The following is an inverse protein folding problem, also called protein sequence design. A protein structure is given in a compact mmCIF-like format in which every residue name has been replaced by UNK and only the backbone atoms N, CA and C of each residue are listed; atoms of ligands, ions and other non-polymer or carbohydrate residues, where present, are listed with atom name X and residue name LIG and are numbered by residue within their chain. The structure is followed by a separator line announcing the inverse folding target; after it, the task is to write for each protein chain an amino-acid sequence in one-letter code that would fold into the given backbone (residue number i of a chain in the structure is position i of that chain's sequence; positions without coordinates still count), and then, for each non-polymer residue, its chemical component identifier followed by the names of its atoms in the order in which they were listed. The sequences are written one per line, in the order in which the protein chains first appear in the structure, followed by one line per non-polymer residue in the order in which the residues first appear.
data_IF_374209056346
#
_entry.id   IF_374209056346
#
_cell.length_a   1.000
_cell.length_b   1.000
_cell.length_c   1.000
_cell.angle_alpha   90.00
_cell.angle_beta   90.00
_cell.angle_gamma   90.00
#
_symmetry.space_group_name_H-M   'P 1'
#
loop_
_entity.id
_entity.type
_entity.pdbx_description
1 polymer ?
#
# COMPACT_ATOMS: atom_id res chain seq x y z
N UNK A 1 -2.83 1.03 -23.16
CA UNK A 1 -2.21 -0.11 -23.44
C UNK A 1 -0.81 -0.60 -23.25
N UNK A 2 -0.14 -0.02 -21.87
CA UNK A 2 0.68 -0.61 -21.22
C UNK A 2 0.46 -1.10 -19.96
N UNK A 3 -0.11 -2.54 -20.22
CA UNK A 3 -0.19 -3.28 -18.42
C UNK A 3 0.87 -3.17 -17.53
N UNK A 4 0.85 -2.37 -16.62
CA UNK A 4 1.80 -1.98 -15.95
C UNK A 4 1.97 -3.09 -15.77
N UNK A 5 3.02 -4.26 -15.27
CA UNK A 5 3.51 -5.42 -15.50
C UNK A 5 3.53 -5.36 -13.77
N UNK A 6 2.51 -5.32 -12.97
CA UNK A 6 2.69 -5.57 -11.53
C UNK A 6 3.97 -6.51 -10.93
N UNK A 7 4.21 -7.35 -11.38
CA UNK A 7 5.17 -8.08 -11.71
C UNK A 7 6.73 -7.91 -11.15
N UNK A 8 6.98 -6.77 -11.49
CA UNK A 8 8.50 -6.16 -11.12
C UNK A 8 8.63 -5.32 -9.49
N UNK A 9 7.72 -5.64 -8.92
CA UNK A 9 7.53 -4.62 -8.01
C UNK A 9 7.76 -5.43 -6.91
N UNK A 10 9.52 -5.31 -5.94
CA UNK A 10 9.97 -6.07 -5.22
C UNK A 10 9.14 -6.75 -3.86
N UNK A 11 7.60 -5.88 -3.57
CA UNK A 11 7.28 -6.16 -2.53
C UNK A 11 5.79 -7.70 -3.40
N UNK A 12 5.67 -7.67 -4.37
CA UNK A 12 4.91 -8.96 -5.22
C UNK A 12 5.86 -9.90 -5.14
N UNK A 13 7.15 -9.73 -5.85
CA UNK A 13 7.73 -10.81 -5.65
C UNK A 13 8.42 -11.47 -4.80
N UNK A 14 8.39 -10.64 -3.14
CA UNK A 14 8.67 -11.19 -1.61
C UNK A 14 7.46 -12.15 -1.66
N UNK A 15 6.42 -11.63 -1.84
CA UNK A 15 5.17 -12.12 -1.46
C UNK A 15 4.35 -13.39 -2.03
N UNK A 16 4.65 -13.46 -3.49
CA UNK A 16 5.14 -14.31 -4.29
C UNK A 16 6.11 -15.39 -3.96
N UNK A 17 6.79 -15.34 -3.70
CA UNK A 17 8.09 -15.95 -3.06
C UNK A 17 7.91 -16.92 -1.26
N UNK A 18 6.59 -16.38 -0.77
CA UNK A 18 6.45 -16.62 0.93
C UNK A 18 4.97 -17.49 0.56
N UNK A 19 4.29 -17.42 -0.50
CA UNK A 19 3.07 -18.18 -1.41
C UNK A 19 2.93 -18.45 -2.37
N UNK A 20 2.37 -20.18 -2.11
CA UNK A 20 2.19 -20.87 -3.18
C UNK A 20 0.90 -20.02 -4.10
N UNK A 21 1.14 -19.08 -4.89
CA UNK A 21 0.55 -18.45 -5.60
C UNK A 21 -0.35 -18.85 -7.44
N UNK A 22 -1.45 -19.04 -7.17
CA UNK A 22 -1.71 -19.45 -8.59
C UNK A 22 -1.69 -17.78 -9.78
N UNK A 23 -1.16 -18.05 -11.15
CA UNK A 23 -1.46 -16.70 -11.77
C UNK A 23 -3.07 -17.19 -12.33
N UNK A 24 -3.92 -17.42 -11.75
CA UNK A 24 -5.18 -17.92 -12.37
C UNK A 24 -5.92 -16.74 -11.68
N UNK A 25 -6.54 -15.68 -12.59
CA UNK A 25 -7.43 -14.91 -11.29
C UNK A 25 -9.06 -15.28 -12.14
N UNK A 26 -9.21 -15.85 -10.61
CA UNK A 26 -10.85 -16.51 -10.29
C UNK A 26 -11.37 -15.39 -9.72
N UNK A 27 -11.68 -14.59 -10.50
CA UNK A 27 -12.91 -13.17 -10.13
C UNK A 27 -12.36 -12.61 -8.85
N UNK A 28 -13.17 -12.43 -7.80
CA UNK A 28 -13.14 -11.55 -6.59
C UNK A 28 -12.59 -12.55 -5.58
N UNK A 29 -12.35 -13.81 -5.68
CA UNK A 29 -11.92 -14.78 -4.50
C UNK A 29 -10.72 -14.82 -4.59
N UNK A 30 -10.13 -14.55 -3.20
CA UNK A 30 -8.78 -14.62 -2.56
C UNK A 30 -8.26 -15.75 -2.40
N UNK A 31 -8.76 -16.80 -2.37
CA UNK A 31 -8.52 -18.24 -2.90
C UNK A 31 -9.02 -19.10 -3.92
N UNK A 32 -8.70 -20.08 -4.29
CA UNK A 32 -8.88 -20.43 -5.56
C UNK A 32 -8.30 -22.20 -5.23
N UNK A 33 -9.16 -23.32 -5.95
CA UNK A 33 -8.77 -24.67 -5.95
C UNK A 33 -8.45 -25.21 -7.21
N UNK A 34 -7.05 -24.91 -7.65
CA UNK A 34 -6.76 -25.83 -8.60
C UNK A 34 -6.11 -27.18 -8.48
N UNK A 35 -6.53 -28.11 -9.00
CA UNK A 35 -5.94 -29.98 -9.09
C UNK A 35 -6.15 -29.90 -7.53
N UNK A 36 -7.20 -29.26 -7.06
CA UNK A 36 -7.90 -30.13 -5.68
C UNK A 36 -6.41 -29.07 -4.40
N UNK A 37 -5.90 -28.46 -4.40
CA UNK A 37 -5.03 -27.71 -3.50
C UNK A 37 -5.89 -26.07 -3.65
N UNK A 38 -5.49 -25.76 -2.46
CA UNK A 38 -5.90 -24.82 -2.36
C UNK A 38 -5.00 -23.77 -2.98
N UNK A 39 -5.07 -22.86 -3.37
CA UNK A 39 -3.87 -21.71 -3.77
C UNK A 39 -4.35 -20.21 -3.65
N UNK A 40 -3.32 -19.42 -3.12
CA UNK A 40 -3.88 -17.98 -3.33
C UNK A 40 -3.97 -17.34 -4.32
N UNK A 41 -4.78 -16.35 -4.66
CA UNK A 41 -4.91 -15.68 -5.80
C UNK A 41 -4.23 -14.20 -6.07
N UNK A 42 -3.56 -13.92 -6.91
CA UNK A 42 -3.14 -12.64 -7.04
C UNK A 42 -3.81 -11.36 -6.52
N UNK A 43 -5.17 -11.88 -5.93
CA UNK A 43 -5.69 -10.72 -5.39
C UNK A 43 -4.98 -10.73 -3.73
N UNK A 44 -5.45 -12.06 -3.69
CA UNK A 44 -4.66 -12.10 -2.16
C UNK A 44 -3.23 -11.17 -1.84
N UNK A 45 -2.38 -11.28 -2.77
CA UNK A 45 -1.01 -11.04 -3.21
C UNK A 45 -1.46 -9.47 -2.94
N UNK A 46 -1.57 -8.92 -3.75
CA UNK A 46 -1.95 -7.39 -4.10
C UNK A 46 -2.60 -6.70 -2.14
N UNK A 47 -3.64 -7.66 -1.34
CA UNK A 47 -3.99 -7.49 -0.60
C UNK A 47 -2.69 -6.96 0.66
N UNK A 48 -2.21 -8.10 0.61
CA UNK A 48 -0.88 -8.64 2.16
C UNK A 48 -0.04 -7.46 1.45
N UNK A 49 0.41 -7.04 0.32
CA UNK A 49 1.09 -6.29 -0.15
C UNK A 49 1.00 -4.58 0.72
N UNK A 50 -0.27 -4.58 0.35
CA UNK A 50 -0.86 -2.92 0.52
C UNK A 50 -0.41 -3.09 2.05
N UNK A 51 -1.06 -4.15 2.91
CA UNK A 51 -1.32 -4.48 4.24
C UNK A 51 0.26 -4.03 4.71
N UNK A 52 1.44 -4.59 3.98
CA UNK A 52 2.72 -4.73 4.70
C UNK A 52 2.95 -3.29 4.28
N UNK A 53 2.89 -2.74 3.18
CA UNK A 53 3.18 -1.24 2.95
C UNK A 53 2.74 -0.29 3.97
N UNK A 54 1.05 -0.48 4.20
CA UNK A 54 1.21 0.42 5.63
C UNK A 54 1.54 -0.10 6.82
N UNK A 55 1.85 -0.90 7.06
CA UNK A 55 3.12 -1.47 8.75
C UNK A 55 4.23 -0.73 8.65
N UNK A 56 4.60 -0.54 7.03
CA UNK A 56 5.83 -0.06 7.16
C UNK A 56 5.66 1.87 6.92
N UNK A 57 4.05 2.13 6.46
CA UNK A 57 4.51 3.59 6.89
C UNK A 57 4.35 3.71 8.14
N UNK A 58 3.44 3.20 9.04
CA UNK A 58 3.24 3.29 10.51
C UNK A 58 4.69 3.69 10.93
N UNK A 59 5.76 3.18 10.70
CA UNK A 59 6.96 3.80 11.38
C UNK A 59 7.14 4.58 11.42
N UNK A 60 6.82 5.93 10.31
CA UNK A 60 7.25 7.07 10.62
C UNK A 60 6.16 8.03 10.64
N UNK A 61 4.51 7.49 10.68
CA UNK A 61 3.46 7.95 10.95
C UNK A 61 2.92 8.07 12.52
N UNK A 62 3.61 6.49 13.09
CA UNK A 62 3.04 6.73 14.55
C UNK A 62 3.91 7.90 15.12
N UNK A 63 5.60 7.58 15.13
CA UNK A 63 6.05 9.15 16.01
C UNK A 63 5.46 10.69 15.70
N UNK A 64 5.32 10.68 14.13
CA UNK A 64 4.50 11.77 13.80
C UNK A 64 3.67 12.31 14.72
N UNK A 65 2.84 11.08 14.87
CA UNK A 65 1.37 11.42 15.55
C UNK A 65 1.66 11.68 16.79
N UNK A 66 2.35 11.06 17.36
CA UNK A 66 2.67 10.94 18.91
C UNK A 66 3.29 12.17 19.11
N UNK A 67 3.61 13.05 17.90
CA UNK A 67 4.02 14.38 18.17
C UNK A 67 2.88 15.20 18.52
N UNK A 68 1.97 15.02 17.87
CA UNK A 68 1.32 15.97 17.77
C UNK A 68 0.08 15.47 18.90
N UNK A 69 -0.36 14.14 19.21
CA UNK A 69 -1.00 13.85 20.45
C UNK A 69 -0.56 12.83 21.24
N UNK A 70 -0.77 12.77 22.07
CA UNK A 70 -0.22 11.52 23.33
C UNK A 70 -1.42 10.20 23.38
N UNK A 71 -2.70 10.33 22.98
CA UNK A 71 -3.70 9.67 22.95
C UNK A 71 -3.59 8.31 22.31
N UNK A 72 -3.51 7.42 22.60
CA UNK A 72 -3.25 5.80 22.00
C UNK A 72 -4.50 5.84 21.56
N UNK A 73 -5.77 5.86 22.09
CA UNK A 73 -6.80 5.28 21.40
C UNK A 73 -6.98 6.33 20.33
N UNK A 74 -6.67 7.08 20.00
CA UNK A 74 -7.06 8.18 18.79
C UNK A 74 -5.75 7.74 17.29
N UNK A 75 -4.35 7.31 18.20
CA UNK A 75 -3.66 6.70 17.29
C UNK A 75 -4.10 5.21 16.82
N UNK A 76 -4.54 4.62 17.58
CA UNK A 76 -4.79 2.88 17.52
C UNK A 76 -6.47 2.92 16.16
N UNK A 77 -7.24 4.28 16.80
CA UNK A 77 -8.74 3.89 15.63
C UNK A 77 -8.36 4.43 14.41
N UNK A 78 -7.34 5.57 14.07
CA UNK A 78 -7.75 6.04 13.42
C UNK A 78 -6.69 5.25 12.19
N UNK A 79 -5.99 4.30 12.41
CA UNK A 79 -4.66 3.23 11.68
C UNK A 79 -5.76 2.22 11.63
N UNK A 80 -6.62 1.70 12.30
CA UNK A 80 -7.60 1.01 11.92
C UNK A 80 -8.43 1.15 11.21
N UNK A 81 -9.23 2.63 11.02
CA UNK A 81 -9.57 3.07 10.07
C UNK A 81 -9.32 3.37 8.72
N UNK A 82 -8.06 3.63 8.70
CA UNK A 82 -7.29 3.85 7.40
C UNK A 82 -7.15 2.20 6.57
N UNK A 83 -7.17 1.17 7.19
CA UNK A 83 -6.82 -0.17 6.74
C UNK A 83 -8.57 0.05 6.31
N UNK A 84 -9.24 -0.13 7.37
CA UNK A 84 -10.42 -0.81 6.80
C UNK A 84 -11.42 -0.07 5.33
N UNK A 85 -10.81 1.46 5.08
CA UNK A 85 -11.49 1.95 4.33
C UNK A 85 -10.58 1.87 2.83
N UNK A 86 -9.56 1.25 2.80
CA UNK A 86 -8.40 1.20 2.11
C UNK A 86 -9.31 0.27 0.53
N UNK A 87 -9.82 -0.92 0.74
CA UNK A 87 -11.02 -1.46 -0.22
C UNK A 87 -12.20 -0.56 -0.97
N UNK A 88 -12.64 0.18 -0.26
CA UNK A 88 -13.22 1.42 -1.14
C UNK A 88 -12.42 2.27 -1.85
N UNK A 89 -11.29 3.00 -0.95
CA UNK A 89 -10.53 4.20 -1.34
C UNK A 89 -9.95 3.71 -3.05
N UNK A 90 -9.43 2.33 -2.70
CA UNK A 90 -8.92 1.40 -4.04
C UNK A 90 -9.49 1.68 -4.84
N UNK A 91 -11.29 1.51 -5.25
CA UNK A 91 -12.35 1.50 -6.23
C UNK A 91 -11.97 3.26 -6.91
N UNK A 92 -11.89 4.24 -5.99
CA UNK A 92 -11.98 5.18 -6.06
C UNK A 92 -10.70 5.41 -6.59
N UNK A 93 -9.29 5.27 -6.38
CA UNK A 93 -7.97 5.71 -6.39
C UNK A 93 -7.94 5.84 -7.92
N UNK A 94 -8.06 4.01 -8.34
CA UNK A 94 -8.08 3.57 -9.44
C UNK A 94 -8.95 4.58 -10.62
N UNK A 95 -10.18 4.82 -10.59
CA UNK A 95 -10.25 5.54 -11.06
C UNK A 95 -10.15 7.10 -11.35
N UNK A 96 -9.36 7.56 -10.30
CA UNK A 96 -8.93 9.02 -10.12
C UNK A 96 -7.25 9.44 -10.93
N UNK A 97 -6.91 7.92 -10.58
CA UNK A 97 -5.46 7.74 -11.58
C UNK A 97 -5.73 7.27 -12.66
N UNK A 98 -7.00 6.93 -13.54
CA UNK A 98 -7.04 6.50 -14.87
C UNK A 98 -7.42 8.05 -15.44
N UNK A 99 -8.13 8.96 -14.61
CA UNK A 99 -8.75 10.06 -15.10
C UNK A 99 -8.05 11.47 -14.82
N UNK A 100 -6.78 11.39 -14.18
CA UNK A 100 -5.99 12.49 -13.66
C UNK A 100 -4.69 12.37 -13.99
N UNK A 101 -4.16 12.70 -15.16
CA UNK A 101 -2.95 12.52 -15.89
C UNK A 101 -2.21 12.93 -15.05
N UNK A 102 -1.84 14.02 -13.94
CA UNK A 102 -0.70 14.59 -12.82
C UNK A 102 -1.18 14.11 -11.97
N UNK A 103 -1.95 12.67 -11.43
CA UNK A 103 -1.59 12.55 -10.07
C UNK A 103 -0.13 12.17 -9.39
N UNK A 104 -0.22 10.81 -10.51
CA UNK A 104 1.28 10.55 -10.11
C UNK A 104 2.52 11.46 -9.87
N UNK A 105 2.78 12.50 -10.41
CA UNK A 105 3.59 13.43 -10.79
C UNK A 105 3.30 14.35 -9.58
N UNK A 106 2.03 14.90 -9.37
CA UNK A 106 1.82 15.43 -8.08
C UNK A 106 2.16 14.87 -6.57
N UNK A 107 1.98 13.39 -6.73
CA UNK A 107 2.45 12.60 -5.16
C UNK A 107 3.81 12.80 -5.73
N UNK A 108 4.88 12.28 -7.05
CA UNK A 108 6.29 12.22 -7.11
C UNK A 108 6.88 13.55 -5.90
N UNK A 109 6.45 15.33 -6.55
CA UNK A 109 6.50 16.10 -5.89
C UNK A 109 6.56 16.28 -5.01
N UNK A 110 5.57 16.14 -3.88
CA UNK A 110 5.19 16.19 -2.36
C UNK A 110 5.80 15.18 -1.71
N UNK A 111 6.20 14.40 -2.40
CA UNK A 111 7.00 13.06 -1.61
C UNK A 111 8.24 13.26 -1.55
N UNK A 112 9.07 14.02 -2.70
CA UNK A 112 10.25 14.51 -2.73
C UNK A 112 10.19 15.64 -2.12
N UNK A 113 9.34 16.93 -2.23
CA UNK A 113 9.87 17.82 -0.97
C UNK A 113 9.49 17.40 0.37
N UNK A 114 8.66 16.45 0.72
CA UNK A 114 8.51 15.92 2.17
C UNK A 114 9.72 15.38 2.81
N UNK A 115 10.27 14.42 2.02
CA UNK A 115 11.37 13.77 1.73
C UNK A 115 12.54 14.47 1.51
N UNK A 116 13.03 15.58 1.59
CA UNK A 116 13.53 16.31 1.58
C UNK A 116 13.92 17.14 2.56
N UNK A 117 12.50 17.67 3.34
CA UNK A 117 12.39 18.32 4.32
C UNK A 117 13.05 17.57 5.27
N UNK A 118 12.52 16.05 5.63
CA UNK A 118 13.12 15.57 6.61
C UNK A 118 14.47 15.42 6.59
N UNK A 119 15.00 15.12 5.53
CA UNK A 119 16.30 15.36 5.57
C UNK A 119 17.05 16.62 5.56
N UNK A 120 16.79 17.57 5.49
CA UNK A 120 17.04 18.94 6.05
C UNK A 120 17.48 19.01 7.59
N UNK A 121 15.81 18.57 7.96
CA UNK A 121 15.51 18.75 9.72
C UNK A 121 16.38 17.74 10.52
N UNK A 122 17.06 16.76 9.59
CA UNK A 122 17.79 15.71 10.04
C UNK A 122 19.38 16.60 10.53
N UNK A 123 19.79 16.65 9.60
CA UNK A 123 21.00 17.68 9.27
C UNK A 123 20.97 18.71 10.04
N UNK A 124 19.82 19.39 10.58
CA UNK A 124 19.93 20.63 11.40
C UNK A 124 19.65 22.00 10.67
N UNK A 125 19.08 21.85 9.48
CA UNK A 125 18.71 22.67 8.69
C UNK A 125 17.06 22.73 9.09
N UNK A 126 16.70 24.48 9.73
CA UNK A 126 15.44 24.70 9.95
C UNK A 126 15.00 25.49 8.85
#
# INVERSE_FOLDING_TARGET
DEEEDMSENAIVMFSRKLIDSSDDYDGDRFFTVIEGVKKATPLFICMIAVEISDVVFAVDSIPAVFGVTENPLVVFTSNMFAIMGLRSLYTILSKAASDLEYLEPAVAVVLGFIGSKMIAEYFGFE
#
